data_IF_872189948288
#
_entry.id   IF_872189948288
#
_cell.length_a   1.000
_cell.length_b   1.000
_cell.length_c   1.000
_cell.angle_alpha   90.00
_cell.angle_beta   90.00
_cell.angle_gamma   90.00
#
_symmetry.space_group_name_H-M   'P 1'
#
loop_
_entity.id
_entity.type
_entity.pdbx_description
1 polymer ?
#
# COMPACT_ATOMS: atom_id res chain seq x y z
N UNK A 1 -0.20 -15.59 3.53
CA UNK A 1 0.20 -15.46 2.25
C UNK A 1 1.04 -16.20 1.24
N UNK A 2 0.51 -16.26 0.01
CA UNK A 2 0.75 -16.78 -1.13
C UNK A 2 2.10 -16.25 -1.39
N UNK A 3 2.56 -15.65 -0.96
CA UNK A 3 4.22 -14.85 -1.22
C UNK A 3 5.01 -15.77 -1.56
N UNK A 4 5.41 -16.91 -0.75
CA UNK A 4 6.10 -18.13 -1.22
C UNK A 4 5.79 -18.78 -2.63
N UNK A 5 5.14 -18.66 -3.14
CA UNK A 5 5.10 -18.97 -4.89
C UNK A 5 5.54 -17.41 -5.64
N UNK A 6 6.10 -16.80 -5.06
CA UNK A 6 7.15 -15.77 -5.72
C UNK A 6 8.49 -16.11 -6.05
N UNK A 7 9.05 -15.28 -6.80
CA UNK A 7 10.27 -15.47 -6.64
C UNK A 7 11.24 -14.42 -6.17
N UNK A 8 12.57 -14.80 -4.92
CA UNK A 8 12.76 -13.54 -4.50
C UNK A 8 12.55 -12.29 -4.68
N UNK A 9 12.49 -11.55 -5.92
CA UNK A 9 12.99 -10.54 -6.83
C UNK A 9 11.52 -9.80 -6.65
N UNK A 10 10.14 -11.12 -6.93
CA UNK A 10 9.07 -10.48 -7.02
C UNK A 10 8.20 -10.38 -5.70
N UNK A 11 8.97 -11.17 -4.68
CA UNK A 11 8.68 -10.86 -3.43
C UNK A 11 8.68 -9.91 -2.80
N UNK A 12 10.29 -8.82 -2.73
CA UNK A 12 10.57 -7.23 -2.85
C UNK A 12 9.62 -6.89 -3.53
N UNK A 13 9.40 -6.61 -4.63
CA UNK A 13 8.86 -5.98 -5.49
C UNK A 13 7.20 -5.73 -4.93
N UNK A 14 6.51 -7.33 -4.26
CA UNK A 14 5.44 -7.08 -3.68
C UNK A 14 5.30 -6.11 -2.42
N UNK A 15 6.17 -6.51 -1.39
CA UNK A 15 6.06 -5.12 -0.62
C UNK A 15 6.91 -3.99 -1.20
N UNK A 16 7.02 -3.89 -1.86
CA UNK A 16 7.06 -2.25 -2.03
C UNK A 16 5.97 -1.86 -2.51
N UNK A 17 5.46 -2.69 -3.35
CA UNK A 17 3.91 -2.39 -3.46
C UNK A 17 2.88 -2.43 -2.93
N UNK A 18 2.97 -3.02 -1.48
CA UNK A 18 2.19 -3.39 -0.52
C UNK A 18 2.42 -1.82 0.44
N UNK A 19 3.88 -1.71 0.42
CA UNK A 19 4.09 -0.60 1.46
C UNK A 19 3.17 0.86 0.92
N UNK A 20 3.43 1.00 -0.59
CA UNK A 20 2.63 1.83 -1.32
C UNK A 20 1.44 2.18 -1.29
N UNK A 21 0.40 0.80 -1.15
CA UNK A 21 -0.97 0.73 -0.92
C UNK A 21 -1.40 1.22 0.36
N UNK A 22 -0.73 0.54 1.33
CA UNK A 22 -0.84 0.79 2.93
C UNK A 22 -0.37 1.83 3.26
N UNK A 23 -0.19 3.09 2.41
CA UNK A 23 -0.02 4.50 3.24
C UNK A 23 -0.43 5.52 2.29
N UNK A 24 -1.24 4.99 0.73
CA UNK A 24 -1.90 5.87 -0.07
C UNK A 24 -3.06 6.70 0.17
N UNK A 25 -3.79 5.89 1.38
CA UNK A 25 -5.13 6.52 1.47
C UNK A 25 -4.90 7.07 3.00
N UNK A 26 -3.86 7.04 3.92
CA UNK A 26 -3.78 7.12 4.94
C UNK A 26 -3.46 8.86 5.34
N UNK A 27 -3.96 9.40 7.02
CA UNK A 27 -4.34 11.02 6.65
C UNK A 27 -2.39 11.89 6.52
N UNK A 28 -2.35 12.62 5.90
CA UNK A 28 -1.29 13.72 5.90
C UNK A 28 -1.26 14.35 6.88
N UNK A 29 0.21 14.41 7.19
CA UNK A 29 0.53 15.39 8.79
C UNK A 29 1.71 16.16 7.98
N UNK A 30 1.36 17.31 8.57
CA UNK A 30 2.68 18.65 8.61
C UNK A 30 3.38 18.48 10.02
N UNK A 31 4.46 18.65 10.23
CA UNK A 31 5.13 18.95 11.60
C UNK A 31 3.97 17.81 12.24
N UNK A 32 3.66 16.77 12.01
CA UNK A 32 2.31 16.22 12.88
C UNK A 32 1.37 16.53 13.25
N UNK A 33 0.91 17.34 12.67
CA UNK A 33 -0.86 17.89 12.83
C UNK A 33 -0.95 17.80 11.40
N UNK A 34 -2.76 17.57 11.72
CA UNK A 34 -3.43 18.04 10.03
C UNK A 34 -3.44 18.96 9.41
N UNK A 35 -4.12 19.26 8.43
CA UNK A 35 -4.34 20.62 7.73
C UNK A 35 -5.12 21.80 8.43
N UNK A 36 -6.45 21.14 9.64
CA UNK A 36 -6.88 22.28 9.81
C UNK A 36 -6.25 22.61 10.98
N UNK A 37 -4.98 21.85 11.87
CA UNK A 37 -4.03 22.32 13.17
C UNK A 37 -2.68 23.39 12.85
N UNK A 38 -3.03 23.50 11.50
CA UNK A 38 -1.85 24.67 10.69
C UNK A 38 -2.12 25.64 11.62
N UNK A 39 -0.89 26.25 12.24
CA UNK A 39 -0.76 27.51 12.81
C UNK A 39 1.25 27.88 12.12
N UNK A 40 0.95 29.11 12.45
CA UNK A 40 2.10 30.69 11.50
C UNK A 40 3.74 29.64 11.51
N UNK A 41 4.02 29.28 12.53
CA UNK A 41 4.81 28.16 13.34
C UNK A 41 4.96 26.79 13.00
N UNK A 42 4.28 26.53 11.93
CA UNK A 42 4.36 25.04 11.74
C UNK A 42 5.04 24.78 10.61
N UNK A 43 6.22 23.34 10.43
CA UNK A 43 7.05 23.50 9.35
C UNK A 43 6.34 22.86 8.06
N UNK A 44 6.04 23.21 7.06
CA UNK A 44 5.22 22.71 5.81
C UNK A 44 6.30 21.73 5.19
N UNK A 45 7.55 21.76 5.55
CA UNK A 45 8.10 21.29 4.36
C UNK A 45 8.29 19.58 5.68
N UNK A 46 7.48 19.15 6.83
CA UNK A 46 7.88 18.53 7.44
C UNK A 46 6.87 17.59 7.46
N UNK A 47 6.29 16.87 5.89
CA UNK A 47 5.60 16.28 6.02
C UNK A 47 5.68 14.78 5.89
N UNK A 48 4.34 14.06 6.50
CA UNK A 48 4.58 12.95 6.47
C UNK A 48 3.30 12.08 6.95
N UNK A 49 3.10 10.76 6.64
CA UNK A 49 2.02 10.04 6.35
C UNK A 49 1.88 9.13 7.65
N UNK A 50 0.59 9.59 8.38
CA UNK A 50 0.31 8.65 9.31
C UNK A 50 0.02 7.16 9.04
N UNK A 51 0.61 6.16 9.92
CA UNK A 51 0.67 4.95 9.69
C UNK A 51 -0.46 4.05 10.36
N UNK A 52 -1.35 3.68 9.75
CA UNK A 52 -2.08 2.28 10.13
C UNK A 52 -1.76 1.45 10.84
N UNK A 53 -2.31 0.78 12.49
CA UNK A 53 -1.94 -0.22 13.02
C UNK A 53 -1.56 -1.63 12.41
N UNK A 54 -3.10 -1.28 11.59
CA UNK A 54 -2.97 -2.60 11.24
C UNK A 54 -2.26 -3.13 9.77
N UNK A 55 -2.25 -2.24 9.06
CA UNK A 55 -1.13 -2.29 7.83
C UNK A 55 0.11 -2.23 8.14
N UNK A 56 0.85 -1.51 9.55
CA UNK A 56 2.10 -1.78 9.84
C UNK A 56 2.54 -2.61 10.40
N UNK A 57 1.19 -4.10 11.15
CA UNK A 57 1.39 -5.43 11.21
C UNK A 57 1.42 -6.13 10.52
N UNK A 58 1.09 -5.86 9.13
CA UNK A 58 0.81 -6.75 7.67
C UNK A 58 2.28 -6.30 7.35
N UNK A 59 2.57 -5.49 6.63
CA UNK A 59 3.72 -5.28 6.19
C UNK A 59 5.15 -5.80 7.09
N UNK A 60 5.30 -5.63 8.63
CA UNK A 60 6.40 -6.48 9.48
C UNK A 60 5.96 -7.72 9.20
N UNK A 61 4.79 -8.49 9.50
CA UNK A 61 4.56 -9.93 8.68
C UNK A 61 5.04 -9.73 6.91
N UNK A 62 4.93 -9.20 6.60
CA UNK A 62 5.40 -9.80 4.62
C UNK A 62 7.05 -9.55 4.81
N UNK A 63 7.64 -8.53 5.32
CA UNK A 63 9.05 -7.74 5.50
C UNK A 63 9.71 -9.79 6.40
N UNK A 64 8.93 -10.31 7.22
CA UNK A 64 9.57 -11.17 7.98
C UNK A 64 9.70 -12.41 7.11
N UNK A 65 8.14 -12.35 6.45
CA UNK A 65 7.71 -13.83 5.77
C UNK A 65 9.67 -13.98 4.28
N UNK A 66 9.67 -12.67 3.73
CA UNK A 66 10.75 -12.40 2.70
C UNK A 66 12.29 -12.48 3.25
N UNK A 67 12.22 -12.73 4.80
CA UNK A 67 13.49 -12.87 4.87
C UNK A 67 14.42 -11.57 5.15
N UNK A 68 13.59 -10.38 5.05
CA UNK A 68 14.25 -8.87 5.55
C UNK A 68 14.16 -8.95 6.85
N UNK A 69 15.64 -8.39 7.26
CA UNK A 69 15.91 -8.03 8.55
C UNK A 69 15.10 -7.18 9.22
N UNK A 70 14.65 -7.73 10.53
CA UNK A 70 13.23 -7.14 11.49
C UNK A 70 14.29 -5.56 11.98
N UNK A 71 12.89 -4.47 11.47
CA UNK A 71 13.46 -3.58 12.21
C UNK A 71 13.71 -3.52 13.36
N UNK A 72 14.91 -3.21 13.92
CA UNK A 72 14.36 -3.01 15.69
C UNK A 72 14.50 -1.51 15.85
N UNK A 73 13.89 -0.42 15.13
CA UNK A 73 13.65 0.76 15.17
C UNK A 73 12.19 1.01 14.99
N UNK A 74 11.10 1.97 15.91
CA UNK A 74 9.41 2.09 15.34
C UNK A 74 9.61 2.95 14.47
N UNK A 75 10.21 3.06 12.97
CA UNK A 75 10.43 3.98 11.77
C UNK A 75 10.42 2.71 10.43
N UNK A 76 9.25 2.82 10.11
CA UNK A 76 9.69 2.39 8.16
C UNK A 76 10.40 3.59 7.78
N UNK A 77 11.40 2.94 7.14
CA UNK A 77 12.49 3.31 7.02
C UNK A 77 12.41 5.06 5.83
N UNK A 78 12.98 6.01 6.49
CA UNK A 78 13.11 7.17 5.93
C UNK A 78 14.76 6.70 5.28
N UNK A 79 14.54 5.80 4.20
CA UNK A 79 15.87 5.56 3.30
C UNK A 79 15.21 6.37 2.24
N UNK A 80 16.36 7.07 1.36
CA UNK A 80 15.96 7.98 0.37
C UNK A 80 15.69 7.42 -0.63
N UNK A 81 15.63 5.95 -0.91
CA UNK A 81 15.04 4.95 -1.98
C UNK A 81 13.60 4.32 -1.23
N UNK A 82 13.02 4.72 -0.13
CA UNK A 82 12.03 3.92 0.35
C UNK A 82 10.84 4.61 -0.11
N UNK A 83 9.67 3.65 -0.55
CA UNK A 83 8.72 3.82 -1.59
C UNK A 83 7.55 4.94 -0.35
N UNK A 84 7.87 4.77 0.98
CA UNK A 84 7.21 5.89 1.27
C UNK A 84 7.47 7.65 1.26
N UNK A 85 8.68 7.42 0.94
CA UNK A 85 9.64 8.56 1.11
C UNK A 85 9.32 9.41 -0.31
N UNK A 86 9.44 8.70 -1.58
CA UNK A 86 9.21 8.79 -2.32
C UNK A 86 7.46 9.33 -2.70
N UNK A 87 6.72 8.46 -2.03
CA UNK A 87 5.03 9.35 -1.74
C UNK A 87 4.81 10.71 -1.37
N UNK A 88 5.84 10.56 -0.33
CA UNK A 88 5.98 12.44 0.06
C UNK A 88 6.20 13.20 -0.55
N UNK A 89 7.53 12.65 -1.05
CA UNK A 89 8.11 13.47 -2.13
C UNK A 89 7.43 14.55 -3.37
N UNK A 90 6.26 13.22 -3.52
CA UNK A 90 5.49 13.02 -4.57
C UNK A 90 4.10 14.67 -4.55
N UNK A 91 3.50 14.45 -2.88
CA UNK A 91 2.89 15.12 -2.43
C UNK A 91 2.85 16.26 -1.85
N UNK A 92 4.08 16.95 -1.99
CA UNK A 92 4.55 17.85 -1.56
C UNK A 92 4.38 18.67 -2.55
N UNK A 93 4.40 18.33 -3.78
CA UNK A 93 4.29 19.02 -4.88
C UNK A 93 3.22 20.00 -5.02
N UNK A 94 2.37 19.45 -4.41
CA UNK A 94 0.80 20.04 -3.89
C UNK A 94 0.40 21.01 -3.42
N UNK A 95 -0.27 22.44 -2.76
CA UNK A 95 -0.67 22.87 -2.42
C UNK A 95 -1.42 22.10 -1.26
N UNK A 96 -1.66 22.27 0.26
CA UNK A 96 -1.81 21.78 1.43
C UNK A 96 -3.47 21.34 0.86
N UNK A 97 -4.03 22.35 0.43
CA UNK A 97 -6.03 22.07 0.25
C UNK A 97 -6.01 20.98 -0.74
N UNK A 98 -4.87 20.93 -1.86
CA UNK A 98 -5.11 20.00 -2.78
C UNK A 98 -4.49 18.51 -2.56
N UNK A 99 -3.30 18.35 -1.78
CA UNK A 99 -2.43 17.44 -0.78
C UNK A 99 -3.58 16.47 -0.81
N UNK A 100 -4.09 16.55 -0.05
CA UNK A 100 -5.07 15.94 1.23
C UNK A 100 -6.10 15.32 -0.14
N UNK A 101 -6.70 15.92 -1.03
CA UNK A 101 -7.68 15.29 -2.28
C UNK A 101 -7.92 14.19 -2.78
N UNK A 102 -8.45 13.21 -2.92
CA UNK A 102 -8.54 11.92 -3.16
C UNK A 102 -7.98 11.56 -4.74
N UNK A 103 -7.89 13.01 -5.71
CA UNK A 103 -7.75 13.01 -6.73
C UNK A 103 -6.38 12.98 -7.14
N UNK A 104 -5.63 13.87 -6.04
CA UNK A 104 -4.43 14.35 -6.47
C UNK A 104 -3.38 13.09 -5.75
N UNK A 105 -3.88 12.89 -4.30
CA UNK A 105 -3.65 11.59 -3.65
C UNK A 105 -3.54 9.93 -4.88
N UNK A 106 -4.61 10.34 -5.77
CA UNK A 106 -4.59 8.89 -6.51
C UNK A 106 -3.58 9.48 -7.72
N UNK A 107 -3.40 11.04 -8.15
CA UNK A 107 -2.18 11.09 -9.03
C UNK A 107 -0.91 10.90 -8.49
N UNK A 108 -0.43 10.92 -7.21
CA UNK A 108 0.97 11.18 -6.84
C UNK A 108 1.10 9.65 -6.13
N UNK A 109 0.30 8.66 -5.92
CA UNK A 109 0.51 7.35 -5.78
C UNK A 109 0.46 6.45 -6.85
N UNK A 110 -0.48 6.80 -8.01
CA UNK A 110 -0.32 6.09 -9.20
C UNK A 110 1.38 6.40 -9.96
N UNK A 111 1.57 7.55 -9.59
CA UNK A 111 2.85 8.03 -10.61
C UNK A 111 4.21 6.76 -10.07
N UNK A 112 3.94 6.83 -8.83
CA UNK A 112 4.87 5.87 -7.68
C UNK A 112 4.85 4.76 -8.28
N UNK A 113 3.76 4.12 -8.09
CA UNK A 113 2.95 2.72 -8.66
C UNK A 113 3.70 2.49 -9.82
N UNK A 114 3.51 3.19 -10.98
CA UNK A 114 4.20 3.21 -12.29
C UNK A 114 5.51 3.00 -12.81
N UNK A 115 6.34 3.98 -11.87
CA UNK A 115 7.38 3.63 -11.59
C UNK A 115 8.17 2.07 -10.82
N UNK A 116 7.18 1.75 -9.91
CA UNK A 116 7.29 0.86 -9.40
C UNK A 116 7.49 -0.99 -10.68
N UNK A 117 6.48 -0.75 -11.53
CA UNK A 117 6.21 -1.60 -12.09
C UNK A 117 6.59 -1.74 -13.50
N UNK A 118 7.73 -0.18 -14.11
CA UNK A 118 7.81 0.04 -14.98
C UNK A 118 8.76 -0.90 -15.61
N UNK A 119 9.27 -1.65 -16.45
CA UNK A 119 9.80 -2.53 -17.06
C UNK A 119 10.33 -3.78 -16.44
N UNK A 120 9.11 -3.64 -15.26
CA UNK A 120 9.25 -5.35 -14.35
C UNK A 120 8.35 -6.21 -15.26
N UNK A 121 9.49 -7.62 -15.55
CA UNK A 121 8.95 -8.78 -16.07
C UNK A 121 8.78 -9.78 -15.08
N UNK A 122 8.14 -10.04 -15.07
CA UNK A 122 7.68 -11.28 -14.48
C UNK A 122 8.52 -12.61 -14.36
N UNK A 123 9.38 -13.68 -14.00
CA UNK A 123 9.37 -14.88 -14.39
C UNK A 123 8.53 -16.13 -15.08
N UNK A 124 7.32 -15.91 -13.69
CA UNK A 124 6.06 -16.69 -14.10
C UNK A 124 5.17 -15.97 -14.49
N UNK A 125 4.17 -16.19 -15.52
CA UNK A 125 2.87 -15.76 -15.91
C UNK A 125 1.62 -15.61 -15.19
N UNK A 126 2.20 -16.46 -13.66
CA UNK A 126 1.04 -16.30 -12.36
C UNK A 126 1.65 -15.23 -11.65
N UNK A 127 2.71 -15.06 -11.70
CA UNK A 127 3.04 -13.48 -10.59
C UNK A 127 2.48 -12.34 -10.39
N UNK A 128 1.83 -11.86 -11.79
CA UNK A 128 0.88 -11.02 -11.73
C UNK A 128 -0.39 -11.15 -10.59
N UNK A 129 -1.25 -12.23 -10.74
CA UNK A 129 -2.18 -12.39 -10.13
C UNK A 129 -2.17 -12.86 -8.86
N UNK A 130 -1.10 -13.37 -8.47
CA UNK A 130 -0.58 -13.76 -7.27
C UNK A 130 -0.54 -12.66 -6.41
N UNK A 131 0.33 -11.43 -6.96
CA UNK A 131 0.68 -10.49 -6.30
C UNK A 131 -0.54 -9.72 -6.38
N UNK A 132 -1.46 -9.37 -7.29
CA UNK A 132 -2.83 -8.69 -6.76
C UNK A 132 -3.28 -8.95 -6.22
N UNK A 133 -3.77 -10.62 -5.72
CA UNK A 133 -4.28 -11.02 -4.91
C UNK A 133 -3.88 -10.52 -3.46
N UNK A 134 -2.86 -10.66 -3.27
CA UNK A 134 -1.85 -10.24 -2.36
C UNK A 134 -1.80 -8.99 -2.16
N UNK A 135 -2.30 -8.33 -2.85
CA UNK A 135 -2.46 -6.56 -2.86
C UNK A 135 -4.08 -6.50 -2.19
N UNK A 136 -4.84 -7.08 -2.75
CA UNK A 136 -6.48 -7.11 -2.60
C UNK A 136 -6.10 -7.49 -0.74
N UNK A 137 -5.85 -8.45 -0.09
CA UNK A 137 -5.22 -8.70 0.57
C UNK A 137 -4.80 -7.55 1.58
N UNK A 138 -3.94 -6.50 1.57
CA UNK A 138 -3.49 -5.38 2.05
C UNK A 138 -4.59 -4.79 2.27
N UNK A 139 -5.02 -4.09 0.78
CA UNK A 139 -6.72 -3.42 1.13
C UNK A 139 -7.35 -3.51 2.05
N UNK A 140 -7.86 -4.78 1.53
CA UNK A 140 -8.89 -5.21 2.98
C UNK A 140 -8.64 -4.97 4.18
N UNK A 141 -7.37 -4.88 4.70
CA UNK A 141 -6.70 -4.97 5.85
C UNK A 141 -7.74 -3.98 6.99
N UNK A 142 -8.03 -2.57 6.54
CA UNK A 142 -9.23 -2.49 7.57
C UNK A 142 -10.49 -2.76 7.76
N UNK A 143 -10.91 -3.65 6.65
CA UNK A 143 -12.23 -3.94 6.04
C UNK A 143 -13.18 -3.50 4.96
N UNK A 144 -12.11 -2.21 4.47
CA UNK A 144 -12.93 -2.13 2.82
C UNK A 144 -11.46 -1.31 2.02
N UNK A 145 -11.88 -1.31 0.80
CA UNK A 145 -11.23 -0.99 0.05
C UNK A 145 -11.54 0.14 -0.32
N UNK A 146 -10.48 1.46 -0.06
CA UNK A 146 -10.45 2.85 -0.62
C UNK A 146 -10.99 3.15 -2.18
N UNK A 147 -11.14 4.77 -2.04
CA UNK A 147 -11.14 4.43 -3.88
C UNK A 147 -9.96 5.06 -4.26
N UNK A 148 -8.86 5.12 -3.58
CA UNK A 148 -7.26 5.77 -3.67
C UNK A 148 -6.70 4.13 -4.19
N UNK A 149 -7.29 3.22 -3.14
CA UNK A 149 -6.32 1.81 -3.60
C UNK A 149 -6.99 0.82 -4.54
N UNK A 150 -8.61 1.43 -4.75
CA UNK A 150 -8.76 0.94 -5.86
C UNK A 150 -8.47 1.45 -7.03
N UNK A 151 -8.10 2.62 -6.92
CA UNK A 151 -7.62 3.22 -8.54
C UNK A 151 -6.33 2.52 -8.57
N UNK A 152 -5.25 2.15 -7.82
CA UNK A 152 -3.96 1.59 -7.65
C UNK A 152 -4.14 0.42 -8.22
N UNK A 153 -5.04 -0.63 -7.46
CA UNK A 153 -5.29 -2.13 -7.86
C UNK A 153 -5.81 -2.38 -9.59
N UNK A 154 -6.60 -1.45 -10.07
CA UNK A 154 -7.04 -1.42 -11.24
C UNK A 154 -5.50 -0.65 -12.18
N UNK A 155 -4.99 0.38 -12.18
CA UNK A 155 -3.84 0.64 -12.73
C UNK A 155 -2.68 -0.22 -12.58
N UNK A 156 -2.83 -1.23 -11.63
CA UNK A 156 -1.61 -2.79 -11.92
C UNK A 156 -2.53 -3.60 -12.63
N UNK A 157 -3.98 -3.91 -12.66
CA UNK A 157 -4.67 -4.97 -13.46
C UNK A 157 -4.06 -4.76 -14.71
N UNK A 158 -4.06 -2.59 -15.26
CA UNK A 158 -4.14 -2.81 -16.68
C UNK A 158 -3.02 -2.65 -17.15
N UNK A 159 -1.75 -2.33 -16.03
CA UNK A 159 -0.50 -2.58 -16.56
C UNK A 159 0.10 -3.93 -16.97
N UNK A 160 -0.58 -5.09 -16.22
CA UNK A 160 -0.14 -6.36 -16.74
C UNK A 160 -1.23 -7.32 -17.18
N UNK A 161 -2.33 -6.67 -17.91
CA UNK A 161 -3.40 -6.57 -18.71
C UNK A 161 -3.81 -7.71 -18.09
N UNK A 162 -4.56 -7.89 -16.95
CA UNK A 162 -4.88 -9.11 -16.35
C UNK A 162 -6.73 -8.52 -16.46
N UNK A 163 -7.50 -9.35 -17.38
CA UNK A 163 -8.64 -9.99 -17.64
C UNK A 163 -9.87 -9.49 -16.33
N UNK A 164 -10.86 -8.50 -16.56
CA UNK A 164 -11.69 -8.08 -16.12
C UNK A 164 -12.18 -9.47 -14.88
N UNK A 165 -12.46 -10.24 -15.56
CA UNK A 165 -12.97 -11.56 -14.46
C UNK A 165 -11.86 -12.25 -13.69
N UNK A 166 -11.07 -11.73 -13.67
CA UNK A 166 -9.81 -12.36 -13.36
C UNK A 166 -9.69 -11.46 -11.66
N UNK A 167 -9.68 -10.25 -12.28
CA UNK A 167 -10.22 -9.39 -11.02
C UNK A 167 -11.15 -9.53 -10.22
N UNK A 168 -11.96 -9.74 -10.76
CA UNK A 168 -13.40 -9.98 -9.97
C UNK A 168 -13.62 -11.11 -8.94
N UNK A 169 -12.97 -12.15 -9.65
CA UNK A 169 -12.81 -13.56 -9.27
C UNK A 169 -11.63 -13.56 -7.75
N UNK A 170 -10.57 -12.42 -7.93
CA UNK A 170 -9.54 -12.78 -7.28
C UNK A 170 -10.44 -11.73 -5.64
N UNK A 171 -10.88 -10.47 -6.20
CA UNK A 171 -11.69 -9.84 -5.49
C UNK A 171 -12.73 -10.50 -4.70
N UNK A 172 -13.60 -11.29 -4.79
CA UNK A 172 -14.28 -12.15 -4.04
C UNK A 172 -13.98 -13.05 -3.45
N UNK A 173 -12.52 -13.88 -3.81
CA UNK A 173 -11.63 -14.46 -2.98
C UNK A 173 -10.85 -13.62 -1.78
N UNK A 174 -10.77 -12.88 -2.18
CA UNK A 174 -9.74 -12.02 -1.05
C UNK A 174 -11.05 -11.38 0.14
N UNK A 175 -11.94 -10.68 -0.50
CA UNK A 175 -13.41 -10.49 0.36
C UNK A 175 -13.85 -11.97 1.59
N UNK A 176 -14.24 -12.79 0.88
CA UNK A 176 -14.72 -13.97 1.52
C UNK A 176 -13.39 -14.37 2.60
N UNK A 177 -11.97 -14.49 2.09
CA UNK A 177 -10.97 -14.63 3.28
C UNK A 177 -10.63 -13.92 4.39
N UNK A 178 -11.25 -12.83 4.06
CA UNK A 178 -10.97 -11.53 5.21
C UNK A 178 -12.36 -11.62 5.89
N UNK A 179 -13.76 -11.46 5.41
CA UNK A 179 -14.72 -12.02 6.01
C UNK A 179 -14.06 -13.53 7.11
N UNK A 180 -14.06 -15.02 6.51
CA UNK A 180 -13.66 -15.69 7.25
C UNK A 180 -12.41 -15.20 8.85
N UNK A 181 -11.83 -14.85 8.06
CA UNK A 181 -10.28 -14.66 9.23
C UNK A 181 -11.23 -13.39 10.08
N UNK A 182 -12.34 -12.42 10.39
CA UNK A 182 -12.77 -11.85 10.85
C UNK A 182 -13.38 -12.37 11.87
N UNK A 183 -14.29 -13.25 11.32
CA UNK A 183 -15.18 -14.49 12.17
C UNK A 183 -14.43 -15.17 13.15
N UNK A 184 -13.70 -15.54 12.28
CA UNK A 184 -12.89 -16.41 13.14
C UNK A 184 -12.12 -15.82 14.47
N UNK A 185 -11.61 -14.42 14.51
CA UNK A 185 -11.25 -13.60 15.37
C UNK A 185 -11.81 -13.21 16.74
N UNK A 186 -13.13 -12.95 16.24
CA UNK A 186 -14.35 -13.08 17.00
C UNK A 186 -14.84 -14.02 18.02
N UNK A 187 -14.66 -15.38 17.37
CA UNK A 187 -14.69 -16.38 18.01
C UNK A 187 -14.06 -16.42 19.03
N UNK A 188 -12.54 -16.41 18.69
CA UNK A 188 -11.28 -16.72 19.97
C UNK A 188 -11.69 -15.50 20.85
N UNK A 189 -11.86 -14.37 20.57
CA UNK A 189 -11.98 -13.15 21.71
C UNK A 189 -13.40 -13.08 22.41
N UNK A 190 -14.25 -13.97 22.08
CA UNK A 190 -15.38 -14.40 23.13
C UNK A 190 -15.28 -15.20 23.60
#
# INVERSE_FOLDING_TARGET
MLIKLLSESDQKHLLDLAKLLALSDKPLLWDGKTSDELTSGTDLNALSIQEGEKERELIAELEKSIGAPAPYLPLWGFGPSDVGSRLVEALKKFPIPKAEKPETRVQAATKILKELIKDKKFELPTAPKVILFELLLVALRDGHISSIEWALLKEFQAHHQLEDFIFDDLLERAETLNLEVSKTISIILE
#
